data_IF_627528873302
#
_entry.id   IF_627528873302
#
_cell.length_a   1.000
_cell.length_b   1.000
_cell.length_c   1.000
_cell.angle_alpha   90.00
_cell.angle_beta   90.00
_cell.angle_gamma   90.00
#
_symmetry.space_group_name_H-M   'P 1'
#
loop_
_entity.id
_entity.type
_entity.pdbx_description
1 polymer ?
#
# COMPACT_ATOMS: atom_id res chain seq x y z
N UNK A 1 -86.38 19.93 36.78
CA UNK A 1 -85.89 20.32 35.80
C UNK A 1 -85.36 21.21 36.34
N UNK A 2 -84.19 21.56 36.00
CA UNK A 2 -83.32 21.53 35.18
C UNK A 2 -81.56 21.98 36.03
N UNK A 3 -80.60 20.75 36.05
CA UNK A 3 -79.79 20.53 36.59
C UNK A 3 -78.60 21.10 35.94
N UNK A 4 -77.93 22.25 37.04
CA UNK A 4 -76.40 22.60 36.31
C UNK A 4 -75.55 21.99 36.59
N UNK A 5 -74.33 21.14 35.45
CA UNK A 5 -73.58 20.34 35.96
C UNK A 5 -72.18 21.51 36.06
N UNK A 6 -71.19 21.32 37.12
CA UNK A 6 -69.80 22.00 36.49
C UNK A 6 -68.93 21.05 35.80
N UNK A 7 -68.14 22.18 35.17
CA UNK A 7 -67.51 21.54 34.04
C UNK A 7 -65.65 21.81 34.62
N UNK A 8 -65.06 20.89 34.59
CA UNK A 8 -64.08 20.67 34.86
C UNK A 8 -63.43 20.87 33.96
N UNK A 9 -62.04 21.74 33.34
CA UNK A 9 -61.03 21.55 32.44
C UNK A 9 -59.73 20.99 32.85
N UNK A 10 -59.35 19.57 32.66
CA UNK A 10 -58.63 19.17 32.93
C UNK A 10 -57.32 19.15 30.99
N UNK A 11 -56.19 20.09 31.64
CA UNK A 11 -55.21 21.00 30.59
C UNK A 11 -54.63 19.49 30.33
N UNK A 12 -54.72 18.49 29.09
CA UNK A 12 -53.76 17.33 29.35
C UNK A 12 -52.52 18.17 28.27
N UNK A 13 -51.44 18.16 29.12
CA UNK A 13 -49.64 18.15 28.57
C UNK A 13 -49.20 17.21 27.70
N UNK A 14 -49.49 17.40 26.54
CA UNK A 14 -48.99 16.20 25.10
C UNK A 14 -47.48 16.30 25.46
N UNK A 15 -46.56 15.87 26.38
CA UNK A 15 -45.53 15.71 26.09
C UNK A 15 -45.24 14.42 24.74
N UNK A 16 -44.44 15.42 23.20
CA UNK A 16 -44.29 14.87 22.08
C UNK A 16 -42.78 14.66 22.74
N UNK A 17 -42.75 13.19 22.48
CA UNK A 17 -41.28 12.15 22.73
C UNK A 17 -40.64 12.52 21.32
N UNK A 18 -39.96 13.82 20.84
CA UNK A 18 -39.57 13.67 19.54
C UNK A 18 -38.61 12.42 19.33
N UNK A 19 -38.80 11.93 18.75
CA UNK A 19 -38.10 10.81 17.87
C UNK A 19 -36.83 11.40 17.28
N UNK A 20 -35.85 11.95 17.76
CA UNK A 20 -34.73 12.71 17.58
C UNK A 20 -33.80 11.41 16.66
N UNK A 21 -33.62 11.82 15.42
CA UNK A 21 -33.12 11.20 14.21
C UNK A 21 -31.75 11.60 14.58
N UNK A 22 -30.59 11.21 13.73
CA UNK A 22 -29.09 11.86 13.96
C UNK A 22 -29.73 13.33 13.21
N UNK A 23 -29.22 14.52 14.12
CA UNK A 23 -28.88 15.68 13.75
C UNK A 23 -27.45 16.26 12.87
N UNK A 24 -27.63 16.27 11.57
CA UNK A 24 -26.39 16.48 11.14
C UNK A 24 -26.41 18.11 10.74
N UNK A 25 -25.22 18.59 11.22
CA UNK A 25 -24.75 19.78 10.83
C UNK A 25 -24.32 20.50 9.59
N UNK A 26 -24.62 21.84 9.38
CA UNK A 26 -24.46 22.13 7.90
C UNK A 26 -23.44 23.33 8.09
N UNK A 27 -22.23 22.96 8.34
CA UNK A 27 -21.04 24.19 8.07
C UNK A 27 -19.87 23.32 7.69
N UNK A 28 -18.98 24.77 7.40
CA UNK A 28 -17.58 23.86 6.54
C UNK A 28 -16.91 23.34 7.79
N UNK A 29 -16.29 22.18 7.20
CA UNK A 29 -15.47 21.27 7.49
C UNK A 29 -14.45 21.39 8.81
N UNK A 30 -13.81 22.88 8.59
CA UNK A 30 -13.06 23.77 9.55
C UNK A 30 -13.87 24.04 10.68
N UNK A 31 -15.35 24.10 10.75
CA UNK A 31 -15.74 24.50 12.00
C UNK A 31 -16.54 23.75 12.09
N UNK A 32 -16.89 22.20 11.70
CA UNK A 32 -17.25 20.99 12.52
C UNK A 32 -15.92 20.73 13.16
N UNK A 33 -14.45 20.54 12.90
CA UNK A 33 -13.64 20.42 13.49
C UNK A 33 -13.54 21.12 14.92
N UNK A 34 -13.34 22.47 14.78
CA UNK A 34 -13.45 23.40 15.74
C UNK A 34 -14.44 23.27 16.76
N UNK A 35 -15.69 22.97 16.34
CA UNK A 35 -17.25 22.57 17.17
C UNK A 35 -16.86 21.49 18.56
N UNK A 36 -16.22 20.43 17.38
CA UNK A 36 -15.83 19.15 18.38
C UNK A 36 -14.58 19.13 18.68
N UNK A 37 -14.08 20.09 19.34
CA UNK A 37 -12.72 20.11 19.84
C UNK A 37 -13.17 20.98 21.01
N UNK A 38 -13.83 22.41 20.94
CA UNK A 38 -15.07 22.47 21.92
C UNK A 38 -15.91 22.10 22.72
N UNK A 39 -16.22 20.70 22.00
CA UNK A 39 -17.30 20.42 22.59
C UNK A 39 -16.73 18.96 23.77
N UNK A 40 -15.14 18.82 23.12
CA UNK A 40 -14.68 17.33 23.30
C UNK A 40 -15.70 16.32 22.87
N UNK A 41 -16.11 15.95 21.60
CA UNK A 41 -16.42 15.34 21.25
C UNK A 41 -15.72 14.63 19.79
N UNK A 42 -15.48 13.57 19.27
CA UNK A 42 -15.19 13.20 18.07
C UNK A 42 -16.19 13.81 16.89
N UNK A 43 -15.69 14.55 15.66
CA UNK A 43 -16.64 14.58 14.33
C UNK A 43 -17.49 13.35 13.78
N UNK A 44 -18.22 12.97 13.57
CA UNK A 44 -19.09 12.11 12.62
C UNK A 44 -18.99 12.67 11.49
N UNK A 45 -18.95 12.03 10.05
CA UNK A 45 -18.72 11.86 8.86
C UNK A 45 -19.69 11.12 7.89
N UNK A 46 -20.62 11.08 7.58
CA UNK A 46 -21.50 10.48 6.73
C UNK A 46 -21.11 10.40 5.11
N UNK A 47 -20.17 10.29 4.63
CA UNK A 47 -19.12 10.70 3.19
C UNK A 47 -20.22 9.88 2.25
N UNK A 48 -20.66 10.60 1.43
CA UNK A 48 -21.73 9.94 1.03
C UNK A 48 -21.59 10.27 -0.75
N UNK A 49 -22.31 10.07 -1.88
CA UNK A 49 -22.63 10.70 -3.02
C UNK A 49 -23.91 10.79 -3.27
N UNK A 50 -24.72 11.41 -4.20
CA UNK A 50 -25.93 12.03 -4.38
C UNK A 50 -26.50 10.81 -5.14
N UNK A 51 -25.78 9.80 -6.09
CA UNK A 51 -26.24 8.66 -6.87
C UNK A 51 -26.11 7.40 -6.28
N UNK A 52 -25.32 7.23 -4.95
CA UNK A 52 -25.30 6.58 -3.85
C UNK A 52 -26.48 5.95 -3.03
N UNK A 53 -26.91 4.39 -3.63
CA UNK A 53 -28.27 3.98 -3.56
C UNK A 53 -28.03 3.25 -1.41
N UNK A 54 -26.95 2.60 -1.55
CA UNK A 54 -26.79 2.25 -0.05
C UNK A 54 -26.83 3.35 1.08
N UNK A 55 -26.37 4.69 0.02
CA UNK A 55 -26.63 5.61 1.22
C UNK A 55 -27.75 6.42 1.82
N UNK A 56 -28.82 6.49 0.49
CA UNK A 56 -29.94 6.52 0.69
C UNK A 56 -30.82 5.73 1.74
N UNK A 57 -30.63 4.87 1.74
CA UNK A 57 -30.47 3.24 2.65
C UNK A 57 -30.27 3.68 4.04
N UNK A 58 -29.22 4.24 4.58
CA UNK A 58 -28.48 4.13 5.64
C UNK A 58 -29.36 5.61 6.18
N UNK A 59 -29.95 6.45 5.34
CA UNK A 59 -30.91 7.97 5.40
C UNK A 59 -31.64 7.58 5.92
N UNK A 60 -32.67 6.67 5.42
CA UNK A 60 -34.49 6.32 5.38
C UNK A 60 -33.82 5.54 6.76
N UNK A 61 -33.06 4.19 6.76
CA UNK A 61 -33.68 3.22 7.68
C UNK A 61 -32.76 3.09 9.01
N UNK A 62 -31.69 3.47 8.79
CA UNK A 62 -31.31 3.80 10.19
C UNK A 62 -30.89 4.74 10.65
N UNK A 63 -30.85 6.36 10.04
CA UNK A 63 -30.26 7.56 11.10
C UNK A 63 -31.52 8.40 11.31
N UNK A 64 -32.64 7.96 10.90
CA UNK A 64 -34.20 8.03 11.62
C UNK A 64 -34.53 6.95 12.61
N UNK A 65 -33.82 6.15 12.70
CA UNK A 65 -33.91 5.47 13.94
C UNK A 65 -33.50 6.30 15.82
N UNK A 66 -34.26 6.44 16.76
CA UNK A 66 -34.40 6.81 17.52
C UNK A 66 -33.17 6.01 18.54
N UNK A 67 -32.51 5.19 18.73
CA UNK A 67 -31.92 4.52 19.40
C UNK A 67 -29.98 4.95 18.71
N UNK A 68 -29.83 5.68 17.05
CA UNK A 68 -28.93 6.16 16.87
C UNK A 68 -28.92 7.27 17.31
N UNK A 69 -30.10 8.12 16.42
CA UNK A 69 -30.20 9.49 17.00
C UNK A 69 -29.59 10.14 18.54
N UNK A 70 -30.14 9.08 19.34
CA UNK A 70 -29.75 9.43 20.74
C UNK A 70 -28.27 9.33 21.33
N UNK A 71 -27.85 8.19 20.47
CA UNK A 71 -26.64 8.32 20.60
C UNK A 71 -25.43 9.09 20.22
N UNK A 72 -25.95 9.51 18.25
CA UNK A 72 -25.16 10.00 17.79
C UNK A 72 -25.06 11.37 18.24
N UNK A 73 -26.76 11.60 18.45
CA UNK A 73 -26.07 13.38 18.79
C UNK A 73 -25.75 13.85 20.02
N UNK A 74 -25.68 12.78 21.00
CA UNK A 74 -24.96 12.78 22.34
C UNK A 74 -23.49 13.14 22.52
N UNK A 75 -23.02 11.86 21.49
CA UNK A 75 -21.25 11.78 21.37
C UNK A 75 -20.70 12.14 20.38
N UNK A 76 -21.65 12.76 19.13
CA UNK A 76 -20.74 13.32 17.88
C UNK A 76 -20.67 14.90 17.40
N UNK A 77 -20.41 15.65 17.27
CA UNK A 77 -20.76 16.43 15.97
C UNK A 77 -21.00 15.69 14.66
N UNK A 78 -22.27 15.55 14.28
CA UNK A 78 -22.31 15.16 13.12
C UNK A 78 -22.58 15.76 12.01
N UNK A 79 -21.69 15.34 10.73
CA UNK A 79 -22.17 16.26 9.22
C UNK A 79 -22.39 15.08 8.07
N UNK A 80 -22.81 15.47 7.40
CA UNK A 80 -23.22 14.69 5.96
C UNK A 80 -22.50 15.65 4.69
N UNK A 81 -21.51 14.76 3.81
CA UNK A 81 -20.50 15.66 3.19
C UNK A 81 -20.91 14.82 1.51
N UNK A 82 -21.18 15.24 0.98
CA UNK A 82 -21.16 14.80 -0.89
C UNK A 82 -19.74 15.03 -0.99
N UNK A 83 -19.50 14.04 -1.28
CA UNK A 83 -17.80 13.68 -1.58
C UNK A 83 -16.98 13.95 -3.03
N UNK A 84 -18.15 14.04 -3.32
CA UNK A 84 -17.85 14.67 -4.99
C UNK A 84 -18.43 15.76 -5.61
N UNK A 85 -18.37 16.91 -4.53
CA UNK A 85 -18.94 18.22 -4.71
C UNK A 85 -18.26 19.38 -3.64
N UNK A 86 -18.01 20.51 -3.63
CA UNK A 86 -17.22 21.59 -2.82
C UNK A 86 -16.48 20.85 -2.40
N UNK A 87 -16.18 21.00 -0.74
CA UNK A 87 -14.72 20.77 -0.10
C UNK A 87 -14.81 19.26 0.35
N UNK A 88 -16.18 18.67 -0.11
CA UNK A 88 -16.03 16.88 -0.12
C UNK A 88 -14.87 16.25 -1.02
N UNK A 89 -14.63 17.04 -1.88
CA UNK A 89 -13.58 16.37 -3.22
C UNK A 89 -12.22 16.23 -2.79
N UNK A 90 -11.94 17.83 -1.84
CA UNK A 90 -10.50 17.75 -0.67
C UNK A 90 -10.82 16.65 0.35
N UNK A 91 -11.81 16.87 1.11
CA UNK A 91 -12.18 15.32 1.89
C UNK A 91 -11.16 14.43 1.99
N UNK A 92 -12.14 13.62 0.65
CA UNK A 92 -12.15 12.75 -0.05
C UNK A 92 -10.62 12.05 -0.42
N UNK A 93 -9.98 13.27 -0.86
CA UNK A 93 -8.63 12.76 -1.02
C UNK A 93 -7.99 12.66 -0.10
N UNK A 94 -8.53 13.79 0.94
CA UNK A 94 -7.41 13.69 2.20
C UNK A 94 -7.78 12.40 2.80
N UNK A 95 -8.36 12.13 3.28
CA UNK A 95 -9.14 10.72 4.11
C UNK A 95 -9.11 9.47 3.25
N UNK A 96 -8.50 9.37 2.20
CA UNK A 96 -8.91 8.07 0.92
C UNK A 96 -9.79 7.33 0.65
N UNK A 97 -11.50 8.19 0.74
CA UNK A 97 -12.72 7.76 0.23
C UNK A 97 -13.04 7.61 -0.73
N UNK A 98 -12.75 6.19 -0.98
CA UNK A 98 -12.87 5.16 -2.51
C UNK A 98 -14.25 5.04 -2.72
N UNK A 99 -15.14 4.70 -1.76
CA UNK A 99 -16.60 4.01 -1.79
C UNK A 99 -17.46 4.80 -0.78
N UNK A 100 -18.48 4.44 -1.57
CA UNK A 100 -19.35 5.07 -0.32
C UNK A 100 -20.94 3.79 0.01
N UNK A 101 -21.32 4.17 0.97
CA UNK A 101 -20.83 5.41 2.29
C UNK A 101 -20.05 4.91 3.20
N UNK A 102 -19.08 5.79 3.30
CA UNK A 102 -18.09 5.75 3.94
C UNK A 102 -18.43 6.94 5.60
N UNK A 103 -17.55 5.80 6.54
CA UNK A 103 -17.73 6.85 7.66
C UNK A 103 -16.82 7.27 8.59
N UNK A 104 -16.25 8.32 8.64
CA UNK A 104 -15.41 8.85 8.78
C UNK A 104 -15.54 9.89 10.51
N UNK A 105 -14.78 9.13 11.41
CA UNK A 105 -14.37 9.43 12.95
C UNK A 105 -13.03 10.65 12.95
N UNK A 106 -13.39 11.57 13.15
CA UNK A 106 -12.65 13.06 13.48
C UNK A 106 -12.05 13.28 14.82
N UNK A 107 -10.71 13.03 15.31
CA UNK A 107 -10.71 14.19 16.82
C UNK A 107 -10.65 15.50 16.64
N UNK A 108 -10.83 16.11 17.42
CA UNK A 108 -10.86 17.70 17.79
C UNK A 108 -9.60 18.37 16.77
N UNK A 109 -8.64 17.84 16.79
CA UNK A 109 -7.41 18.36 15.85
C UNK A 109 -7.53 18.09 14.08
N UNK A 110 -9.10 17.14 13.77
CA UNK A 110 -9.46 16.70 12.28
C UNK A 110 -8.78 15.81 11.92
N UNK A 111 -8.15 14.91 12.98
CA UNK A 111 -7.22 13.81 12.28
C UNK A 111 -7.85 12.49 12.60
N UNK A 112 -8.01 11.47 11.36
CA UNK A 112 -8.52 10.32 11.34
C UNK A 112 -8.50 9.28 12.86
N UNK A 113 -9.65 9.13 13.40
CA UNK A 113 -9.52 7.70 14.45
C UNK A 113 -10.07 6.65 13.68
N UNK A 114 -11.21 6.82 13.45
CA UNK A 114 -11.58 5.33 12.44
C UNK A 114 -12.64 5.54 11.01
N UNK A 115 -12.33 4.41 10.31
CA UNK A 115 -12.94 4.82 8.88
C UNK A 115 -13.42 3.37 8.66
N UNK A 116 -14.76 3.64 8.56
CA UNK A 116 -15.80 2.11 8.22
C UNK A 116 -16.69 2.18 7.23
N UNK A 117 -17.09 1.42 6.17
CA UNK A 117 -17.79 1.51 5.02
C UNK A 117 -18.76 0.78 4.72
N UNK A 118 -19.99 1.14 4.09
CA UNK A 118 -20.77 0.26 3.57
C UNK A 118 -22.27 0.11 4.15
N UNK A 119 -23.24 -0.44 4.18
CA UNK A 119 -24.21 -0.55 4.08
C UNK A 119 -24.50 -1.50 6.19
N UNK A 120 -25.18 -1.06 6.67
CA UNK A 120 -24.93 -1.40 8.22
C UNK A 120 -26.21 -1.51 9.29
N UNK A 121 -26.76 -2.72 9.25
CA UNK A 121 -27.46 -3.10 9.76
C UNK A 121 -27.70 -1.75 11.62
N UNK A 122 -28.76 -1.57 11.77
CA UNK A 122 -28.90 -0.75 13.37
C UNK A 122 -27.82 -1.44 14.64
N UNK A 123 -28.02 -2.77 14.53
CA UNK A 123 -27.13 -3.15 16.01
C UNK A 123 -25.58 -3.02 15.86
N UNK A 124 -25.13 -3.43 14.69
CA UNK A 124 -24.03 -3.22 14.33
C UNK A 124 -23.17 -1.74 13.79
N UNK A 125 -24.28 -0.53 13.61
CA UNK A 125 -23.99 0.89 13.52
C UNK A 125 -23.57 1.25 14.90
N UNK A 126 -24.26 0.98 15.45
CA UNK A 126 -24.79 1.60 17.33
C UNK A 126 -23.02 0.97 17.86
N UNK A 127 -22.94 -0.48 17.82
CA UNK A 127 -21.57 -1.16 18.88
C UNK A 127 -20.07 -0.91 17.59
N UNK A 128 -20.22 -0.27 16.65
CA UNK A 128 -18.74 0.17 15.49
C UNK A 128 -18.98 1.68 16.69
N UNK A 129 -20.01 2.72 16.48
CA UNK A 129 -19.60 3.84 17.38
C UNK A 129 -19.48 3.97 18.77
N UNK A 130 -20.21 3.40 19.49
CA UNK A 130 -19.86 2.77 21.11
C UNK A 130 -18.48 2.38 21.01
N UNK A 131 -17.73 1.32 20.34
CA UNK A 131 -16.21 1.32 20.43
C UNK A 131 -15.69 2.31 20.19
N UNK A 132 -16.13 2.97 19.12
CA UNK A 132 -15.31 4.18 18.38
C UNK A 132 -15.14 5.22 19.83
N UNK A 133 -16.50 5.68 19.96
CA UNK A 133 -16.70 6.62 21.28
C UNK A 133 -15.94 6.23 22.84
N UNK A 134 -14.37 5.89 22.90
CA UNK A 134 -13.89 5.14 23.88
C UNK A 134 -12.79 7.13 23.92
N UNK A 135 -12.59 6.82 25.58
CA UNK A 135 -12.23 7.90 26.08
C UNK A 135 -10.73 8.26 24.89
N UNK A 136 -9.75 7.31 24.82
CA UNK A 136 -8.55 6.97 23.98
C UNK A 136 -8.73 7.61 22.64
N UNK A 137 -10.03 7.57 22.22
CA UNK A 137 -10.03 8.03 20.15
C UNK A 137 -10.53 9.41 20.73
N UNK A 138 -10.88 10.18 21.70
CA UNK A 138 -10.78 11.96 21.77
C UNK A 138 -10.04 12.66 22.54
N UNK A 139 -8.85 11.91 23.08
CA UNK A 139 -7.29 12.76 23.25
C UNK A 139 -6.55 12.81 22.39
N UNK A 140 -6.92 14.03 21.99
CA UNK A 140 -5.61 15.25 20.94
C UNK A 140 -5.39 13.88 19.52
N UNK A 141 -3.80 14.97 18.93
CA UNK A 141 -3.89 14.83 18.41
C UNK A 141 -2.62 13.08 18.00
N UNK A 142 -2.61 11.98 17.63
CA UNK A 142 -2.41 10.91 17.74
C UNK A 142 -0.62 11.22 17.09
N UNK A 143 -0.34 12.09 16.79
CA UNK A 143 1.16 12.58 16.30
C UNK A 143 1.61 13.24 17.59
N UNK A 144 1.34 13.99 18.05
CA UNK A 144 1.47 14.92 19.59
C UNK A 144 1.26 13.75 20.76
N UNK A 145 0.88 12.84 20.80
CA UNK A 145 0.55 11.64 21.69
C UNK A 145 1.83 10.82 21.94
N UNK A 146 1.82 10.86 20.35
CA UNK A 146 2.67 9.72 20.21
C UNK A 146 4.25 10.37 20.78
N UNK A 147 4.45 11.43 20.29
CA UNK A 147 5.58 12.38 20.11
C UNK A 147 5.90 12.66 21.91
N UNK A 148 4.82 12.86 22.80
CA UNK A 148 4.76 12.65 24.20
C UNK A 148 4.89 11.00 25.29
N UNK A 149 5.42 10.25 23.94
CA UNK A 149 6.07 8.89 24.41
C UNK A 149 4.47 7.93 24.78
N UNK A 150 3.21 8.17 24.45
CA UNK A 150 2.24 7.43 24.76
C UNK A 150 2.24 6.13 24.40
N UNK A 151 2.12 4.95 25.18
CA UNK A 151 2.41 3.46 25.06
C UNK A 151 1.36 2.92 25.36
N UNK A 152 0.03 2.98 25.61
CA UNK A 152 -1.28 2.40 25.24
C UNK A 152 -1.07 1.52 24.36
N UNK A 153 -1.60 0.57 24.43
CA UNK A 153 -1.59 -0.32 23.36
C UNK A 153 -2.61 -0.15 22.25
N UNK A 154 -4.14 -0.13 22.72
CA UNK A 154 -4.95 0.10 21.78
C UNK A 154 -4.47 1.47 20.85
N UNK A 155 -3.76 2.09 21.06
CA UNK A 155 -3.84 3.92 20.89
C UNK A 155 -2.30 3.68 19.47
N UNK A 156 -1.30 2.40 19.86
CA UNK A 156 -0.66 2.14 19.29
C UNK A 156 -0.83 1.51 17.99
N UNK A 157 -1.76 0.07 18.18
CA UNK A 157 -2.53 -0.41 16.79
C UNK A 157 -3.59 0.26 16.25
N UNK A 158 -4.13 1.79 16.92
CA UNK A 158 -4.89 2.43 16.30
C UNK A 158 -3.96 2.99 14.82
N UNK A 159 -3.12 3.72 15.65
CA UNK A 159 -1.80 4.60 14.74
C UNK A 159 -1.54 3.31 13.61
N UNK A 160 -1.10 2.08 14.17
CA UNK A 160 -0.67 1.40 12.78
C UNK A 160 -1.82 0.91 11.77
N UNK A 161 -3.04 0.75 12.16
CA UNK A 161 -4.10 0.44 11.55
C UNK A 161 -4.51 1.71 10.19
N UNK A 162 -4.04 3.05 10.88
CA UNK A 162 -4.97 4.06 10.50
C UNK A 162 -3.41 4.97 9.14
N UNK A 163 -2.24 4.29 9.67
CA UNK A 163 -1.55 5.17 8.59
C UNK A 163 -0.58 4.20 8.49
N UNK A 164 -0.60 3.01 8.02
CA UNK A 164 -0.21 1.99 7.38
C UNK A 164 0.23 1.87 5.24
N UNK A 165 -0.79 2.68 4.91
CA UNK A 165 -0.70 2.91 3.99
C UNK A 165 -0.65 4.43 3.78
N UNK A 166 -0.60 5.46 4.49
CA UNK A 166 -0.63 6.90 4.52
C UNK A 166 0.93 7.84 4.70
N UNK A 167 0.87 6.96 5.99
CA UNK A 167 1.97 7.48 6.42
C UNK A 167 2.76 6.13 7.07
N UNK A 168 3.30 5.07 6.35
CA UNK A 168 4.30 3.73 6.80
C UNK A 168 4.93 3.95 7.68
N UNK A 169 6.06 4.98 7.62
CA UNK A 169 6.94 5.31 8.86
C UNK A 169 6.72 5.50 9.75
N UNK A 170 5.45 6.42 10.09
CA UNK A 170 4.78 6.54 11.24
C UNK A 170 4.10 5.80 11.53
N UNK A 171 3.63 4.51 11.10
CA UNK A 171 3.06 3.63 11.45
C UNK A 171 3.81 2.55 12.40
N UNK A 172 5.01 2.54 11.42
CA UNK A 172 6.26 1.30 12.07
C UNK A 172 6.54 1.56 13.14
N UNK A 173 7.07 3.20 13.32
CA UNK A 173 7.51 3.39 14.74
C UNK A 173 7.12 3.03 15.59
N UNK A 174 4.87 3.31 15.50
CA UNK A 174 4.11 2.66 16.87
C UNK A 174 4.38 1.20 16.73
N UNK A 175 4.45 0.17 15.92
CA UNK A 175 5.17 -0.90 15.98
C UNK A 175 5.99 -1.12 17.00
N UNK A 176 7.58 -0.73 16.45
CA UNK A 176 8.58 -0.49 17.17
C UNK A 176 8.14 -0.43 18.90
N UNK A 177 7.60 0.48 19.00
CA UNK A 177 6.80 0.78 20.46
C UNK A 177 6.17 0.03 21.19
N UNK A 178 5.31 -0.65 20.16
CA UNK A 178 4.12 -1.51 20.80
C UNK A 178 5.13 -3.08 20.99
N UNK A 179 5.89 -3.09 20.60
CA UNK A 179 6.96 -4.53 20.80
C UNK A 179 7.93 -4.44 21.56
N UNK A 180 8.44 -3.06 22.03
CA UNK A 180 9.45 -2.60 23.18
C UNK A 180 8.77 -2.61 24.14
N UNK A 181 7.42 -2.51 24.31
CA UNK A 181 6.72 -2.21 25.53
C UNK A 181 5.59 -3.71 26.09
N UNK A 182 5.66 -4.44 24.79
CA UNK A 182 5.48 -5.87 25.31
C UNK A 182 5.65 -6.98 26.08
N UNK A 183 5.89 -7.19 27.26
CA UNK A 183 6.33 -7.75 28.37
C UNK A 183 6.36 -9.70 27.58
N UNK A 184 7.40 -9.88 27.69
CA UNK A 184 7.51 -11.42 27.39
C UNK A 184 7.02 -12.47 28.08
N UNK A 185 6.70 -11.79 29.21
CA UNK A 185 5.28 -12.54 29.99
C UNK A 185 4.02 -12.76 29.83
N UNK A 186 3.78 -11.95 28.42
CA UNK A 186 2.20 -11.28 27.91
C UNK A 186 2.24 -12.64 26.74
N UNK A 187 0.52 -12.43 26.68
CA UNK A 187 0.37 -13.36 25.91
C UNK A 187 0.55 -12.95 24.15
N UNK A 188 1.67 -13.59 23.26
CA UNK A 188 1.92 -13.35 22.01
C UNK A 188 0.65 -14.19 20.95
N UNK A 189 -0.23 -13.28 20.46
CA UNK A 189 -1.60 -13.87 19.91
C UNK A 189 -0.92 -13.54 18.28
N UNK A 190 -1.94 -14.12 17.44
CA UNK A 190 -1.84 -14.33 15.83
C UNK A 190 -1.95 -12.86 15.10
N UNK A 191 -2.57 -11.72 15.98
CA UNK A 191 -2.70 -10.62 15.57
C UNK A 191 -1.60 -9.58 15.50
N UNK A 192 -1.11 -10.07 16.96
CA UNK A 192 0.82 -9.40 17.29
C UNK A 192 1.46 -9.92 16.15
N UNK A 193 1.54 -11.78 15.94
CA UNK A 193 2.34 -11.95 14.68
C UNK A 193 2.34 -11.19 13.27
N UNK A 194 0.52 -10.79 12.99
CA UNK A 194 0.37 -10.17 11.69
C UNK A 194 0.96 -8.73 11.76
N UNK A 195 0.81 -8.06 12.82
CA UNK A 195 1.48 -6.63 12.76
C UNK A 195 3.34 -6.76 13.09
N UNK A 196 3.73 -7.70 13.55
CA UNK A 196 5.03 -8.09 13.28
C UNK A 196 5.42 -8.39 11.92
N UNK A 197 5.35 -9.24 11.58
CA UNK A 197 5.36 -9.11 9.95
C UNK A 197 5.07 -8.53 8.72
N UNK A 198 3.62 -7.90 9.11
CA UNK A 198 4.02 -6.34 8.38
C UNK A 198 4.87 -5.32 8.66
N UNK A 199 5.00 -5.00 9.64
CA UNK A 199 5.92 -4.11 10.07
C UNK A 199 7.57 -4.06 10.12
N UNK A 200 7.86 -5.63 10.35
CA UNK A 200 9.45 -6.01 10.07
C UNK A 200 9.78 -6.03 8.54
N UNK A 201 10.82 -5.43 8.03
CA UNK A 201 11.00 -5.22 6.61
C UNK A 201 12.91 -5.71 6.61
N UNK A 202 13.69 -5.04 7.81
CA UNK A 202 14.63 -5.70 8.03
C UNK A 202 15.39 -6.52 9.35
N UNK A 203 16.46 -6.96 8.98
CA UNK A 203 17.30 -7.66 10.34
C UNK A 203 17.71 -6.37 11.32
N UNK A 204 17.49 -5.05 10.94
CA UNK A 204 17.97 -3.54 11.79
C UNK A 204 16.81 -3.50 12.59
N UNK A 205 15.51 -3.49 11.62
CA UNK A 205 14.46 -2.86 12.38
C UNK A 205 14.47 -3.58 14.09
N UNK A 206 14.20 -2.58 14.46
CA UNK A 206 14.51 -2.77 16.36
C UNK A 206 12.99 -4.27 16.48
N UNK A 207 12.07 -4.41 16.03
CA UNK A 207 11.19 -5.66 15.66
C UNK A 207 12.13 -7.02 15.90
N UNK A 208 12.76 -6.76 14.96
CA UNK A 208 13.75 -7.86 14.69
C UNK A 208 14.45 -8.75 15.87
N UNK A 209 14.35 -8.25 17.17
CA UNK A 209 14.48 -8.32 18.22
C UNK A 209 13.77 -8.93 18.83
N UNK A 210 12.24 -8.93 18.77
CA UNK A 210 10.89 -9.47 18.75
C UNK A 210 11.06 -10.69 18.11
N UNK A 211 10.91 -10.79 17.15
CA UNK A 211 10.83 -11.83 15.94
C UNK A 211 11.70 -12.69 16.79
N UNK A 212 13.14 -12.58 16.63
CA UNK A 212 14.12 -13.98 16.76
C UNK A 212 13.50 -14.34 18.82
N UNK A 213 13.49 -13.35 19.38
CA UNK A 213 12.92 -13.93 20.86
C UNK A 213 11.83 -14.55 20.88
N UNK A 214 10.74 -14.43 19.94
CA UNK A 214 9.41 -14.71 19.92
C UNK A 214 9.07 -15.96 19.31
N UNK A 215 10.00 -16.77 18.56
CA UNK A 215 10.18 -18.18 17.81
C UNK A 215 9.18 -18.72 17.87
N UNK A 216 9.26 -19.40 19.14
CA UNK A 216 8.49 -20.41 19.90
C UNK A 216 7.00 -19.83 19.78
N UNK A 217 6.23 -18.88 20.01
CA UNK A 217 4.90 -18.41 19.88
C UNK A 217 4.64 -18.01 18.54
N UNK A 218 5.71 -17.84 17.89
CA UNK A 218 5.46 -17.33 16.21
C UNK A 218 4.95 -18.67 15.53
N UNK A 219 5.45 -19.54 16.27
CA UNK A 219 5.63 -20.87 14.75
C UNK A 219 4.38 -21.71 15.23
N UNK A 220 3.67 -21.16 16.51
CA UNK A 220 2.28 -21.67 16.55
C UNK A 220 1.33 -21.28 15.71
N UNK A 221 1.30 -20.35 14.87
CA UNK A 221 0.77 -19.69 13.85
C UNK A 221 1.13 -20.04 12.03
N UNK A 222 2.46 -20.03 12.05
CA UNK A 222 2.70 -20.61 10.59
C UNK A 222 3.70 -22.11 10.72
N UNK A 223 4.52 -22.37 9.66
CA UNK A 223 5.19 -23.53 9.97
C UNK A 223 6.78 -22.82 10.09
N UNK A 224 7.65 -23.44 10.59
CA UNK A 224 8.79 -22.85 10.98
C UNK A 224 9.65 -23.14 9.23
N UNK A 225 9.47 -23.91 8.39
CA UNK A 225 9.96 -22.80 7.03
C UNK A 225 9.41 -21.87 7.01
N UNK A 226 8.41 -20.89 6.50
CA UNK A 226 8.09 -20.27 6.39
C UNK A 226 8.60 -18.88 7.19
N UNK A 227 8.85 -19.30 8.69
CA UNK A 227 9.65 -18.46 9.58
C UNK A 227 10.85 -18.36 9.34
N UNK A 228 11.61 -19.40 8.51
CA UNK A 228 13.00 -19.74 8.78
C UNK A 228 13.24 -18.75 6.94
N UNK A 229 12.49 -18.79 6.33
CA UNK A 229 12.14 -18.24 4.55
C UNK A 229 12.28 -16.57 4.86
N UNK A 230 11.10 -16.50 5.99
CA UNK A 230 10.80 -14.87 6.17
C UNK A 230 12.42 -14.50 6.72
N UNK A 231 13.39 -15.37 7.60
CA UNK A 231 14.19 -14.67 8.45
C UNK A 231 15.17 -14.48 7.57
N UNK A 232 15.13 -15.23 6.55
CA UNK A 232 16.95 -15.62 5.69
C UNK A 232 16.72 -14.14 4.48
N UNK A 233 15.50 -14.06 4.44
CA UNK A 233 14.96 -12.56 3.62
C UNK A 233 15.38 -11.41 4.11
N UNK A 234 15.52 -11.26 5.29
CA UNK A 234 15.68 -10.39 6.41
C UNK A 234 17.22 -9.94 5.99
N UNK A 235 17.63 -11.27 6.42
CA UNK A 235 19.68 -10.99 6.86
C UNK A 235 19.99 -10.99 5.22
N UNK A 236 19.54 -11.59 4.28
CA UNK A 236 20.42 -11.01 3.12
C UNK A 236 19.92 -9.65 2.60
N UNK A 237 18.62 -8.73 2.62
CA UNK A 237 18.76 -7.62 2.81
C UNK A 237 20.35 -6.81 3.19
N UNK A 238 20.34 -7.09 4.64
CA UNK A 238 22.00 -6.72 5.09
C UNK A 238 23.12 -6.88 4.37
N UNK A 239 22.67 -8.75 4.00
CA UNK A 239 24.31 -9.34 3.33
C UNK A 239 24.41 -8.54 1.52
N UNK A 240 23.22 -8.25 1.23
CA UNK A 240 23.31 -7.61 0.06
C UNK A 240 23.75 -6.04 -0.09
N UNK A 241 23.70 -4.92 1.38
CA UNK A 241 23.83 -3.71 1.51
C UNK A 241 25.70 -3.98 1.80
N UNK A 242 25.85 -5.15 2.15
CA UNK A 242 27.01 -4.91 2.96
C UNK A 242 28.46 -5.87 1.89
N UNK A 243 27.52 -6.26 0.69
CA UNK A 243 28.47 -6.59 -0.32
C UNK A 243 28.36 -5.25 -1.57
N UNK A 244 28.33 -4.52 -1.25
CA UNK A 244 28.14 -3.49 -1.94
C UNK A 244 29.74 -2.64 -1.93
N UNK A 245 30.29 -2.24 -2.75
CA UNK A 245 31.41 -1.55 -2.74
C UNK A 245 31.08 0.05 -3.56
N UNK A 246 30.17 0.55 -3.01
CA UNK A 246 29.64 2.07 -3.77
C UNK A 246 30.97 2.68 -4.48
N UNK A 247 31.91 3.04 -3.62
CA UNK A 247 33.22 3.64 -4.14
C UNK A 247 33.39 3.57 -5.43
N UNK A 248 33.73 1.93 -5.74
CA UNK A 248 33.84 0.91 -7.15
C UNK A 248 32.84 0.39 -7.93
N UNK A 249 31.96 0.97 -7.64
CA UNK A 249 30.45 0.57 -7.83
C UNK A 249 30.21 -1.16 -8.33
N UNK A 250 31.14 -1.52 -7.62
CA UNK A 250 30.99 -3.51 -7.48
C UNK A 250 30.51 -4.10 -6.58
N UNK A 251 29.75 -5.04 -6.64
CA UNK A 251 29.94 -5.97 -5.60
C UNK A 251 30.59 -6.90 -5.43
N UNK A 252 31.06 -7.58 -4.22
CA UNK A 252 31.84 -8.42 -3.30
C UNK A 252 31.10 -9.84 -3.34
N UNK A 253 31.45 -10.36 -4.46
CA UNK A 253 30.60 -11.82 -4.93
C UNK A 253 30.71 -12.60 -3.76
N UNK A 254 32.24 -13.00 -3.25
CA UNK A 254 32.85 -13.98 -2.22
C UNK A 254 32.48 -13.42 -0.72
N UNK A 255 32.14 -12.23 -0.27
CA UNK A 255 31.62 -12.22 0.79
C UNK A 255 30.02 -12.61 0.72
N UNK A 256 29.58 -12.37 0.02
CA UNK A 256 28.21 -12.64 -0.67
C UNK A 256 27.55 -13.83 -0.61
N UNK A 257 28.18 -14.71 -1.21
CA UNK A 257 28.37 -15.78 -1.28
C UNK A 257 28.74 -16.80 0.22
N UNK A 258 29.64 -16.48 0.62
CA UNK A 258 30.36 -16.86 1.78
C UNK A 258 28.85 -16.70 3.07
N UNK A 259 28.26 -15.44 3.25
CA UNK A 259 27.24 -15.62 4.14
C UNK A 259 25.67 -15.85 3.61
N UNK A 260 25.63 -15.90 2.36
CA UNK A 260 24.34 -16.22 1.62
C UNK A 260 23.98 -18.07 1.72
N UNK A 261 24.71 -18.20 0.83
CA UNK A 261 24.86 -20.18 0.71
C UNK A 261 24.25 -20.47 1.75
N UNK A 262 24.94 -20.69 3.05
CA UNK A 262 24.38 -20.95 3.91
C UNK A 262 22.76 -21.18 4.64
N UNK A 263 22.60 -19.61 4.44
CA UNK A 263 21.21 -19.58 4.67
C UNK A 263 20.37 -20.16 3.83
N UNK A 264 20.35 -20.02 2.30
CA UNK A 264 19.42 -20.20 1.47
C UNK A 264 19.68 -21.13 0.14
N UNK A 265 21.14 -21.84 0.36
CA UNK A 265 21.44 -22.52 -0.47
C UNK A 265 22.00 -22.34 -1.42
N UNK A 266 22.87 -23.08 -2.27
CA UNK A 266 23.98 -22.41 -3.50
C UNK A 266 23.13 -22.03 -4.64
N UNK A 267 22.17 -22.55 -4.79
CA UNK A 267 21.19 -21.90 -6.18
C UNK A 267 20.61 -20.46 -5.93
N UNK A 268 19.62 -20.45 -4.78
CA UNK A 268 19.33 -19.26 -4.52
C UNK A 268 20.28 -18.26 -4.33
N UNK A 269 20.95 -18.36 -3.42
CA UNK A 269 22.31 -17.38 -3.31
C UNK A 269 22.94 -16.88 -4.51
N UNK A 270 23.11 -18.02 -5.48
CA UNK A 270 23.52 -17.27 -6.95
C UNK A 270 22.21 -16.79 -7.50
N UNK A 271 21.74 -17.18 -7.49
CA UNK A 271 19.89 -16.34 -8.11
C UNK A 271 20.24 -15.02 -7.59
N UNK A 272 19.97 -14.86 -6.12
CA UNK A 272 20.02 -13.64 -5.47
C UNK A 272 21.11 -12.94 -5.91
N UNK A 273 22.27 -13.21 -5.72
CA UNK A 273 23.68 -12.45 -6.15
C UNK A 273 23.61 -11.66 -7.60
N UNK A 274 23.08 -12.81 -8.86
CA UNK A 274 22.96 -12.52 -9.93
C UNK A 274 22.06 -11.27 -10.35
N UNK A 275 20.79 -10.99 -9.59
CA UNK A 275 20.18 -10.51 -9.98
C UNK A 275 20.30 -8.80 -9.19
N UNK A 276 21.04 -9.13 -8.48
CA UNK A 276 21.76 -7.76 -7.22
C UNK A 276 22.46 -7.10 -8.07
N UNK A 277 23.31 -7.87 -8.60
CA UNK A 277 24.33 -7.44 -9.62
C UNK A 277 23.52 -6.37 -11.28
N UNK A 278 22.71 -7.45 -11.46
CA UNK A 278 21.71 -6.91 -12.83
C UNK A 278 21.31 -5.44 -12.51
N UNK A 279 20.91 -5.34 -11.32
CA UNK A 279 19.74 -4.06 -10.87
C UNK A 279 20.82 -3.51 -10.57
N UNK A 280 22.07 -3.64 -9.41
CA UNK A 280 22.67 -2.61 -8.77
C UNK A 280 23.64 -1.73 -10.09
N UNK A 281 24.04 -2.71 -11.16
CA UNK A 281 24.81 -2.22 -12.24
C UNK A 281 24.25 -1.52 -13.08
N UNK A 282 22.80 -2.04 -13.71
CA UNK A 282 22.01 -1.03 -14.50
C UNK A 282 21.97 0.46 -13.78
N UNK A 283 21.60 0.09 -12.36
CA UNK A 283 21.21 1.52 -11.63
C UNK A 283 22.52 2.34 -11.49
N UNK A 284 23.50 1.97 -11.59
CA UNK A 284 24.28 2.85 -11.44
C UNK A 284 25.44 3.28 -12.44
N UNK A 285 24.75 2.59 -13.66
CA UNK A 285 25.43 2.60 -15.39
C UNK A 285 26.55 2.40 -15.63
N UNK A 286 26.62 1.28 -14.59
CA UNK A 286 28.15 0.27 -14.69
C UNK A 286 28.02 -0.47 -15.80
N UNK A 287 27.80 -0.36 -16.93
CA UNK A 287 27.60 -1.26 -18.51
C UNK A 287 28.66 -2.30 -18.66
N UNK A 288 29.81 -1.59 -18.62
CA UNK A 288 31.03 -2.98 -18.79
C UNK A 288 31.05 -4.50 -17.38
N UNK A 289 30.11 -3.99 -16.06
CA UNK A 289 29.95 -4.62 -15.27
C UNK A 289 28.90 -5.43 -15.30
N UNK A 290 27.71 -4.77 -15.78
CA UNK A 290 26.44 -5.47 -16.20
C UNK A 290 26.27 -6.56 -17.59
N UNK A 291 27.30 -6.07 -18.42
CA UNK A 291 27.52 -7.19 -19.23
C UNK A 291 28.01 -8.30 -19.15
N UNK A 292 29.04 -8.34 -18.48
CA UNK A 292 29.58 -9.83 -17.17
C UNK A 292 28.37 -10.23 -16.84
N UNK A 293 27.77 -9.47 -16.04
CA UNK A 293 26.61 -10.37 -15.04
C UNK A 293 26.05 -10.75 -15.83
N UNK A 294 25.29 -9.72 -16.89
CA UNK A 294 24.27 -10.94 -17.56
C UNK A 294 24.85 -11.98 -18.53
N UNK A 295 25.84 -12.17 -18.60
CA UNK A 295 26.66 -12.80 -20.08
C UNK A 295 26.32 -14.18 -19.43
N UNK A 296 27.07 -14.25 -17.81
CA UNK A 296 27.00 -15.20 -16.92
C UNK A 296 26.11 -15.42 -16.72
N UNK A 297 24.78 -14.96 -16.21
CA UNK A 297 23.55 -15.11 -15.67
C UNK A 297 22.58 -15.89 -16.70
N UNK A 298 22.80 -15.44 -18.15
CA UNK A 298 21.90 -15.60 -18.87
C UNK A 298 22.86 -17.09 -19.74
N UNK A 299 23.78 -17.35 -19.57
CA UNK A 299 24.54 -18.59 -20.46
C UNK A 299 23.60 -19.79 -20.43
N UNK A 300 22.56 -20.34 -19.42
CA UNK A 300 21.76 -21.11 -20.10
C UNK A 300 20.13 -20.54 -19.96
N UNK A 301 19.97 -19.96 -21.39
CA UNK A 301 18.94 -18.74 -21.10
C UNK A 301 17.58 -19.50 -21.30
N UNK A 302 17.98 -20.59 -21.79
CA UNK A 302 16.48 -22.06 -21.98
C UNK A 302 16.03 -21.91 -20.91
N UNK A 303 16.13 -21.26 -19.26
CA UNK A 303 15.90 -21.67 -18.28
C UNK A 303 15.24 -20.66 -17.82
N UNK A 304 14.77 -19.45 -18.59
CA UNK A 304 14.45 -17.94 -18.12
C UNK A 304 13.13 -17.93 -18.89
N UNK A 305 12.80 -17.17 -18.09
CA UNK A 305 11.42 -16.25 -18.70
C UNK A 305 11.81 -15.09 -20.22
N UNK A 306 11.38 -15.29 -21.04
CA UNK A 306 11.40 -14.56 -21.96
C UNK A 306 11.39 -12.92 -21.70
N UNK A 307 10.41 -12.38 -21.38
CA UNK A 307 10.59 -11.48 -20.96
C UNK A 307 11.84 -11.08 -20.03
N UNK A 308 12.03 -11.62 -19.38
CA UNK A 308 13.49 -11.21 -18.30
C UNK A 308 14.59 -11.01 -19.23
N UNK A 309 14.71 -12.06 -20.09
CA UNK A 309 15.53 -12.04 -21.60
C UNK A 309 15.79 -10.46 -22.20
N UNK A 310 14.51 -10.29 -22.58
CA UNK A 310 14.32 -8.71 -23.53
C UNK A 310 14.60 -7.84 -22.17
N UNK A 311 14.47 -7.81 -21.23
CA UNK A 311 15.26 -6.66 -20.55
C UNK A 311 16.53 -6.19 -20.62
N UNK A 312 17.52 -7.69 -20.44
CA UNK A 312 18.78 -7.46 -20.89
C UNK A 312 19.14 -7.12 -21.98
N UNK A 313 18.45 -7.19 -22.75
CA UNK A 313 18.84 -7.45 -24.57
C UNK A 313 18.38 -6.28 -24.66
N UNK A 314 17.37 -5.59 -24.10
CA UNK A 314 16.89 -4.09 -23.98
C UNK A 314 18.67 -3.02 -24.27
N UNK A 315 18.78 -3.45 -22.57
CA UNK A 315 20.19 -2.78 -22.20
C UNK A 315 21.52 -2.97 -22.99
N UNK A 316 21.61 -4.35 -23.78
CA UNK A 316 22.45 -4.27 -24.62
C UNK A 316 22.70 -3.14 -25.73
N UNK A 317 21.25 -3.74 -26.15
CA UNK A 317 21.47 -2.68 -27.64
C UNK A 317 21.94 -1.40 -27.15
N UNK A 318 21.26 -0.43 -26.14
CA UNK A 318 21.39 1.12 -25.76
C UNK A 318 22.97 1.32 -25.35
N UNK A 319 23.52 0.12 -24.74
CA UNK A 319 24.68 0.58 -23.96
C UNK A 319 25.73 -0.20 -24.34
N UNK A 320 25.95 -1.19 -24.88
CA UNK A 320 26.65 -2.43 -25.16
C UNK A 320 27.39 -2.11 -26.22
N UNK A 321 28.74 -2.34 -26.93
CA UNK A 321 29.22 -2.55 -28.30
C UNK A 321 29.35 -3.79 -28.62
N UNK A 322 30.34 -4.67 -27.62
CA UNK A 322 30.46 -5.73 -28.31
C UNK A 322 30.08 -6.51 -29.36
N UNK A 323 30.67 -6.99 -29.99
CA UNK A 323 29.86 -7.65 -30.98
C UNK A 323 29.49 -9.44 -30.56
N UNK A 324 30.24 -9.69 -29.74
CA UNK A 324 29.79 -11.13 -29.22
C UNK A 324 28.72 -11.29 -28.64
N UNK A 325 29.26 -10.20 -27.90
CA UNK A 325 27.96 -9.95 -26.57
C UNK A 325 26.89 -9.52 -27.12
N UNK A 326 26.30 -8.28 -27.97
CA UNK A 326 25.35 -8.15 -29.20
C UNK A 326 24.67 -9.18 -29.83
N UNK A 327 25.44 -10.40 -30.47
CA UNK A 327 24.97 -11.59 -31.13
C UNK A 327 24.33 -12.45 -29.79
N UNK A 328 24.79 -12.59 -28.34
CA UNK A 328 24.10 -12.91 -27.05
C UNK A 328 22.98 -13.03 -26.98
N UNK A 329 22.98 -11.18 -26.66
CA UNK A 329 22.20 -10.19 -26.83
C UNK A 329 20.31 -10.34 -28.02
N UNK A 330 21.03 -10.54 -29.00
CA UNK A 330 20.04 -11.44 -29.92
C UNK A 330 19.17 -12.38 -29.72
N UNK A 331 20.06 -13.72 -29.59
CA UNK A 331 19.85 -14.62 -29.13
C UNK A 331 18.25 -14.48 -28.09
N UNK A 332 18.85 -14.10 -27.12
CA UNK A 332 17.93 -13.87 -26.14
C UNK A 332 16.85 -12.62 -26.58
N UNK A 333 16.60 -11.64 -27.42
CA UNK A 333 15.41 -10.85 -27.93
C UNK A 333 14.29 -12.13 -28.99
N UNK A 334 15.31 -12.64 -29.77
CA UNK A 334 15.00 -13.96 -30.84
C UNK A 334 13.39 -14.67 -29.98
N UNK A 335 14.40 -15.28 -28.90
CA UNK A 335 13.00 -15.82 -28.27
C UNK A 335 12.11 -15.50 -27.26
N UNK A 336 12.07 -14.14 -27.19
CA UNK A 336 10.68 -13.29 -27.05
C UNK A 336 9.98 -13.25 -28.27
N UNK A 337 10.33 -12.15 -29.57
CA UNK A 337 10.11 -12.84 -30.45
C UNK A 337 9.12 -14.04 -31.09
N UNK A 338 9.92 -14.80 -31.02
CA UNK A 338 9.39 -16.72 -31.10
C UNK A 338 8.29 -16.54 -30.45
N UNK A 339 7.98 -16.32 -28.90
CA UNK A 339 7.16 -16.72 -28.52
C UNK A 339 5.87 -15.74 -28.74
N UNK A 340 5.94 -14.45 -29.06
CA UNK A 340 4.79 -13.56 -29.50
C UNK A 340 5.78 -12.20 -29.97
N UNK A 341 5.08 -11.65 -31.34
CA UNK A 341 5.44 -10.33 -31.60
C UNK A 341 4.92 -9.48 -30.88
N UNK A 342 5.76 -8.66 -30.47
CA UNK A 342 5.78 -7.57 -30.07
C UNK A 342 6.29 -6.25 -30.28
N UNK A 343 5.35 -5.13 -30.32
CA UNK A 343 6.01 -4.02 -30.79
C UNK A 343 7.45 -3.96 -30.23
N UNK A 344 7.77 -3.86 -28.62
CA UNK A 344 8.66 -3.78 -28.21
C UNK A 344 9.86 -4.75 -28.48
N UNK A 345 9.67 -6.24 -28.28
CA UNK A 345 10.55 -6.85 -28.34
C UNK A 345 11.37 -7.48 -30.11
N UNK A 346 10.22 -7.04 -30.99
CA UNK A 346 10.68 -6.62 -32.45
C UNK A 346 11.41 -5.28 -32.70
N UNK A 347 11.35 -4.10 -31.56
CA UNK A 347 12.39 -3.01 -31.58
C UNK A 347 13.57 -3.20 -31.33
N UNK A 348 13.77 -3.63 -30.50
CA UNK A 348 14.83 -4.52 -29.53
C UNK A 348 15.56 -4.69 -30.20
N UNK A 349 15.10 -5.90 -30.97
CA UNK A 349 15.83 -7.24 -32.07
C UNK A 349 16.41 -6.14 -33.19
N UNK A 350 15.37 -5.51 -33.65
CA UNK A 350 16.05 -4.60 -34.63
C UNK A 350 17.04 -3.63 -34.19
N UNK A 351 17.20 -2.96 -33.31
CA UNK A 351 18.60 -2.27 -32.79
C UNK A 351 19.67 -3.22 -32.37
N UNK A 352 19.32 -4.48 -32.37
CA UNK A 352 20.37 -5.05 -31.96
C UNK A 352 21.24 -5.57 -32.91
N UNK A 353 20.08 -6.29 -34.33
CA UNK A 353 21.17 -6.40 -35.60
C UNK A 353 21.28 -4.77 -36.68
N UNK A 354 20.77 -4.12 -36.08
CA UNK A 354 21.71 -2.33 -36.17
C UNK A 354 22.76 -2.25 -35.92
N UNK A 355 22.75 -2.84 -34.44
CA UNK A 355 24.47 -2.28 -33.97
C UNK A 355 25.58 -3.50 -34.50
N UNK A 356 24.86 -4.54 -34.57
CA UNK A 356 25.92 -5.66 -35.37
C UNK A 356 26.17 -5.48 -36.66
N UNK A 357 25.52 -4.27 -37.38
CA UNK A 357 25.84 -3.76 -38.83
C UNK A 357 24.77 -5.09 -39.88
N UNK A 358 23.94 -5.70 -39.69
CA UNK A 358 22.97 -6.43 -40.20
C UNK A 358 21.73 -5.35 -40.87
N UNK A 359 21.37 -4.40 -41.81
CA UNK A 359 20.79 -3.49 -42.01
C UNK A 359 19.41 -4.47 -42.40
N UNK A 360 19.59 -5.43 -43.16
CA UNK A 360 18.44 -5.85 -44.07
C UNK A 360 17.73 -6.29 -42.37
N UNK A 361 17.94 -7.16 -41.85
CA UNK A 361 17.58 -7.38 -40.12
C UNK A 361 16.58 -6.48 -39.18
N UNK A 362 17.58 -5.31 -39.56
CA UNK A 362 17.64 -4.71 -38.46
C UNK A 362 16.15 -3.62 -39.14
N UNK A 363 16.30 -3.64 -40.44
CA UNK A 363 14.88 -3.03 -40.75
C UNK A 363 13.74 -3.81 -41.17
N UNK A 364 13.51 -4.92 -41.49
CA UNK A 364 12.25 -5.92 -41.65
C UNK A 364 11.67 -5.75 -40.02
N UNK A 365 12.80 -5.79 -39.16
CA UNK A 365 12.73 -6.00 -37.31
C UNK A 365 11.36 -4.75 -37.17
N UNK A 366 12.52 -3.52 -37.77
CA UNK A 366 11.74 -2.08 -37.12
C UNK A 366 10.96 -2.43 -37.94
N UNK A 367 10.73 -2.30 -39.51
CA UNK A 367 9.48 -2.13 -39.89
C UNK A 367 8.21 -2.62 -39.20
N UNK A 368 8.41 -4.39 -39.00
CA UNK A 368 7.57 -5.08 -38.44
C UNK A 368 7.13 -4.61 -36.46
N UNK A 369 7.96 -3.68 -35.96
CA UNK A 369 8.03 -3.43 -34.77
C UNK A 369 6.74 -1.89 -35.07
N UNK A 370 7.24 -1.50 -36.03
CA UNK A 370 6.29 0.27 -36.37
C UNK A 370 4.93 -0.15 -36.69
N UNK A 371 4.51 -1.31 -37.72
CA UNK A 371 3.52 -1.70 -37.71
C UNK A 371 2.56 -2.60 -36.60
N UNK A 372 3.00 -3.31 -35.86
CA UNK A 372 2.34 -3.85 -34.83
C UNK A 372 2.06 -2.85 -33.62
N UNK A 373 2.95 -1.65 -33.19
CA UNK A 373 2.40 -0.47 -32.68
C UNK A 373 1.87 0.20 -33.12
N UNK A 374 1.41 0.55 -34.63
CA UNK A 374 0.76 1.61 -35.07
C UNK A 374 -1.03 0.63 -35.15
N UNK A 375 -0.93 -0.84 -35.10
CA UNK A 375 -1.97 -1.54 -35.64
C UNK A 375 -3.05 -1.46 -34.01
N UNK A 376 -2.19 -1.40 -32.77
CA UNK A 376 -2.18 -1.15 -31.45
C UNK A 376 -2.69 0.07 -30.91
N UNK A 377 -2.70 0.79 -31.91
CA UNK A 377 -2.71 2.05 -31.11
C UNK A 377 -1.84 2.77 -30.30
N UNK A 378 -1.11 2.07 -30.53
CA UNK A 378 0.95 2.27 -29.38
C UNK A 378 1.46 3.15 -30.14
N UNK A 379 2.63 4.16 -29.51
CA UNK A 379 3.58 5.07 -30.24
C UNK A 379 4.42 4.09 -31.00
N UNK A 380 4.99 4.84 -32.52
CA UNK A 380 5.61 3.73 -32.92
C UNK A 380 7.44 5.06 -33.28
N UNK A 381 7.10 5.69 -32.47
CA UNK A 381 8.47 6.72 -33.05
C UNK A 381 9.93 6.20 -32.76
N UNK A 382 9.80 5.24 -31.54
CA UNK A 382 11.26 4.57 -31.73
C UNK A 382 11.60 3.78 -32.71
N UNK A 383 11.07 2.92 -33.37
CA UNK A 383 11.10 2.61 -34.94
C UNK A 383 10.85 3.13 -35.81
N UNK A 384 10.29 4.18 -36.13
CA UNK A 384 10.55 4.98 -37.46
C UNK A 384 11.56 5.50 -37.40
N UNK A 385 12.11 6.06 -35.81
CA UNK A 385 13.58 6.50 -35.11
C UNK A 385 14.80 5.89 -36.32
N UNK A 386 14.55 4.82 -36.09
CA UNK A 386 15.91 3.52 -36.12
C UNK A 386 15.90 3.30 -37.42
N UNK A 387 14.64 3.31 -38.13
CA UNK A 387 14.12 2.91 -39.91
C UNK A 387 15.05 4.18 -40.81
N UNK A 388 14.85 5.68 -39.86
CA UNK A 388 15.44 6.72 -40.89
C UNK A 388 16.97 6.24 -40.49
N UNK A 389 17.68 6.08 -39.61
CA UNK A 389 18.93 5.67 -39.20
C UNK A 389 19.56 4.50 -40.21
N UNK A 390 18.79 3.76 -40.85
CA UNK A 390 19.34 2.17 -41.27
C UNK A 390 19.04 2.73 -42.79
N UNK A 391 19.87 3.58 -43.41
CA UNK A 391 20.48 4.16 -44.91
C UNK A 391 20.77 3.39 -45.62
#
# INVERSE_FOLDING_TARGET
>A
MKKIISGLFIFITIFILAQDEIKFHDIPFKDLVAKAKKENKLVFIDAYASWCGPCKMMEKNIFTKKSVGDFYNKNFVNARIDMEKGEGREIAQKFGVRSYPTYLFLNGDGELVSQNYGYMEEGLFLAMAQEINSPNNKKGSLKERFANGEKDKDFLINIMKLNSSSDYEFAKKASERYFENKKSNEEFTKDDAGLLFYFLKSSEDSNYKTFIARKTEILKFLPEENYNEFNNQLVLGKVVEESIDDKNKKINDAYFLKIAEPLVGKEAAMAKLNQTKLAYYEQNANFPEYEKAALDYYKHSDSFEPNELLKAAWIFSDHIKNISSLKKAAEWAEKSVMRTETSENTYILAKIYFNLGNKDLAKNFAEMSKNIATQSGKDANLAQTLLNQIK
#
